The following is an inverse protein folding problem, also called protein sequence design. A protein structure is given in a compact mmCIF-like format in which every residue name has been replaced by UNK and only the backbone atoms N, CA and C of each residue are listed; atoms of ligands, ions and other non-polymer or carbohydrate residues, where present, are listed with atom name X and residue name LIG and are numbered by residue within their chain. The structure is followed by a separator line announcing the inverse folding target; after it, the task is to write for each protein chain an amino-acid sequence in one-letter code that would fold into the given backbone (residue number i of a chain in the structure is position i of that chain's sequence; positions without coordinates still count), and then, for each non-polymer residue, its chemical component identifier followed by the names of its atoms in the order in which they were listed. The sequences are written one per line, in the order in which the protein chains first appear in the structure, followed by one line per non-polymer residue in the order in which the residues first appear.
data_IF_479253060222
#
_entry.id   IF_479253060222
#
_cell.length_a   1.000
_cell.length_b   1.000
_cell.length_c   1.000
_cell.angle_alpha   90.00
_cell.angle_beta   90.00
_cell.angle_gamma   90.00
#
_symmetry.space_group_name_H-M   'P 1'
#
loop_
_entity.id
_entity.type
_entity.pdbx_description
1 polymer ?
#
# COMPACT_ATOMS: atom_id res chain seq x y z
N UNK A 1 11.29 4.94 4.37
CA UNK A 1 9.76 4.77 4.82
C UNK A 1 9.01 5.38 5.91
N UNK A 2 7.94 5.22 5.49
CA UNK A 2 6.38 5.79 5.72
C UNK A 2 5.93 4.92 6.43
N UNK A 3 5.44 4.86 8.00
CA UNK A 3 4.59 4.24 8.70
C UNK A 3 3.09 5.05 8.98
N UNK A 4 1.73 4.54 8.66
CA UNK A 4 0.54 5.30 9.50
C UNK A 4 0.12 4.04 10.09
N UNK A 5 -0.71 4.48 11.03
CA UNK A 5 -1.36 3.85 12.27
C UNK A 5 -2.82 3.90 11.69
N UNK A 6 -3.53 2.94 12.20
CA UNK A 6 -5.07 3.11 12.41
C UNK A 6 -5.73 3.83 11.62
N UNK A 7 -6.42 2.65 10.22
CA UNK A 7 -6.32 3.72 8.98
C UNK A 7 -7.89 2.88 8.09
N UNK A 8 -7.68 3.19 7.04
CA UNK A 8 -8.80 2.45 5.72
C UNK A 8 -7.81 2.14 4.57
N UNK A 9 -8.10 1.34 3.96
CA UNK A 9 -7.07 1.11 2.81
C UNK A 9 -8.70 1.05 1.59
N UNK A 10 -8.10 1.41 0.46
CA UNK A 10 -9.24 1.40 -0.45
C UNK A 10 -8.96 1.03 -1.23
N UNK A 11 -9.61 -0.63 -1.93
CA UNK A 11 -9.28 -1.29 -2.93
C UNK A 11 -10.42 -0.99 -4.08
N UNK A 12 -10.10 -0.42 -5.08
CA UNK A 12 -11.68 -0.49 -5.53
C UNK A 12 -12.82 0.48 -4.83
N UNK A 13 -13.74 -0.30 -4.97
CA UNK A 13 -15.02 0.05 -4.12
C UNK A 13 -14.86 -0.06 -3.14
N UNK A 14 -13.82 -1.13 -2.72
CA UNK A 14 -14.28 -1.84 -0.87
C UNK A 14 -13.25 -0.86 -0.54
N UNK A 15 -13.72 -0.63 0.40
CA UNK A 15 -13.41 -0.15 1.92
C UNK A 15 -12.73 -0.83 3.41
N UNK A 16 -11.90 -1.06 3.12
CA UNK A 16 -11.27 -2.08 4.27
C UNK A 16 -10.39 -1.34 5.44
N UNK A 17 -10.86 -1.69 7.04
CA UNK A 17 -9.95 -0.86 8.46
C UNK A 17 -8.53 -1.78 8.18
N UNK A 18 -7.67 -0.98 8.78
CA UNK A 18 -6.42 -1.77 9.17
C UNK A 18 -6.09 -1.49 10.82
N UNK A 19 -5.90 -2.16 11.53
CA UNK A 19 -5.73 -1.97 13.24
C UNK A 19 -4.35 -1.80 13.38
N UNK A 20 -3.05 -2.16 12.88
CA UNK A 20 -2.14 -1.96 12.90
C UNK A 20 -1.06 -0.86 12.56
N UNK A 21 -0.59 -1.49 11.29
CA UNK A 21 -0.02 -0.29 10.55
C UNK A 21 0.02 -0.40 8.87
N UNK A 22 0.17 0.31 7.93
CA UNK A 22 0.69 0.50 6.96
C UNK A 22 1.93 1.41 6.92
N UNK A 23 2.84 0.19 6.14
CA UNK A 23 4.33 0.94 5.28
C UNK A 23 4.60 0.94 4.12
N UNK A 24 4.90 2.45 3.59
CA UNK A 24 5.23 2.69 2.37
C UNK A 24 6.57 2.85 1.90
N UNK A 25 7.09 1.74 1.06
CA UNK A 25 8.61 1.99 0.64
C UNK A 25 8.61 2.71 -0.78
N UNK A 26 9.34 3.43 -0.99
CA UNK A 26 9.51 3.80 -2.48
C UNK A 26 10.67 3.00 -2.92
N UNK A 27 10.52 2.58 -4.24
CA UNK A 27 11.70 2.46 -4.96
C UNK A 27 12.64 3.42 -5.73
N UNK A 28 13.42 3.51 -5.97
CA UNK A 28 14.36 4.10 -6.32
C UNK A 28 15.34 3.87 -7.34
N UNK A 29 14.98 3.68 -8.56
CA UNK A 29 15.48 3.25 -9.58
C UNK A 29 16.20 4.11 -10.40
N UNK A 30 17.84 3.85 -9.69
CA UNK A 30 18.74 4.86 -10.59
C UNK A 30 18.90 4.33 -11.92
N UNK A 31 19.02 5.20 -13.70
CA UNK A 31 18.84 4.58 -14.78
C UNK A 31 20.68 5.01 -15.14
N UNK A 32 21.24 3.61 -15.08
CA UNK A 32 22.79 4.05 -15.34
C UNK A 32 23.12 3.67 -16.72
N UNK A 33 23.54 4.61 -17.51
CA UNK A 33 23.72 4.26 -18.63
C UNK A 33 25.01 4.22 -19.20
N UNK A 34 25.59 2.96 -19.26
CA UNK A 34 27.00 2.20 -19.77
C UNK A 34 27.08 3.08 -20.99
N UNK A 35 28.87 4.18 -21.07
CA UNK A 35 28.96 4.96 -22.02
C UNK A 35 30.74 4.07 -22.07
N UNK A 36 31.06 4.33 -23.63
CA UNK A 36 32.56 4.26 -23.67
C UNK A 36 33.75 5.08 -22.22
N UNK A 37 33.45 5.83 -21.76
CA UNK A 37 34.06 6.85 -20.80
C UNK A 37 33.51 6.27 -19.51
N UNK A 38 32.96 5.09 -19.29
CA UNK A 38 32.13 4.43 -17.31
C UNK A 38 31.23 5.05 -17.67
N UNK A 39 30.24 4.14 -16.50
CA UNK A 39 28.52 4.55 -16.11
C UNK A 39 28.78 5.71 -15.52
N UNK A 40 27.13 6.57 -16.53
CA UNK A 40 27.00 7.44 -16.27
C UNK A 40 25.46 7.56 -15.92
N UNK A 41 25.14 7.86 -14.87
CA UNK A 41 24.04 7.60 -14.06
C UNK A 41 22.91 9.47 -14.78
N UNK A 42 22.04 8.94 -15.63
CA UNK A 42 21.37 9.41 -16.33
C UNK A 42 20.18 9.99 -15.59
N UNK A 43 19.63 10.00 -14.44
CA UNK A 43 18.57 10.40 -13.71
C UNK A 43 18.07 9.24 -12.80
N UNK A 44 17.21 9.93 -11.60
CA UNK A 44 17.12 9.19 -10.94
C UNK A 44 15.25 9.39 -11.08
N UNK A 45 14.74 8.40 -11.36
CA UNK A 45 13.15 8.58 -11.38
C UNK A 45 12.82 7.99 -10.11
N UNK A 46 11.08 8.28 -8.96
CA UNK A 46 10.90 7.43 -8.62
C UNK A 46 9.77 6.64 -9.36
N UNK A 47 10.47 5.12 -9.54
CA UNK A 47 9.56 4.51 -10.26
C UNK A 47 8.62 3.64 -9.15
N UNK A 48 7.39 3.58 -8.44
CA UNK A 48 6.91 2.52 -7.84
C UNK A 48 7.04 2.67 -6.56
N UNK A 49 6.55 1.26 -5.68
CA UNK A 49 6.70 1.22 -4.55
C UNK A 49 6.32 -0.09 -4.05
N UNK A 50 6.32 -0.19 -2.35
CA UNK A 50 5.90 -1.24 -2.03
C UNK A 50 4.83 -0.83 -1.18
N UNK A 51 3.34 -0.97 -0.41
CA UNK A 51 2.49 -0.34 -0.21
C UNK A 51 2.32 -1.79 0.87
N UNK A 52 2.77 -1.90 2.06
CA UNK A 52 2.79 -3.37 3.40
C UNK A 52 1.55 -2.70 4.07
N UNK A 53 0.21 -3.53 4.02
CA UNK A 53 -0.76 -3.18 5.45
C UNK A 53 -0.59 -4.40 6.51
N UNK A 54 -0.46 -4.22 7.53
CA UNK A 54 -0.65 -5.32 8.80
C UNK A 54 -2.49 -5.24 9.50
N UNK A 55 -2.75 -6.35 9.20
CA UNK A 55 -3.88 -6.53 10.36
C UNK A 55 -5.43 -6.10 9.70
N UNK A 56 -5.23 -6.10 8.62
CA UNK A 56 -6.30 -5.67 7.71
C UNK A 56 -8.13 -6.74 8.06
N UNK A 57 -9.01 -5.94 8.52
CA UNK A 57 -10.10 -6.66 8.60
C UNK A 57 -11.10 -7.06 7.70
N UNK A 58 -11.41 -8.05 8.12
CA UNK A 58 -12.40 -8.78 7.22
C UNK A 58 -13.62 -7.61 6.97
N UNK A 59 -14.15 -7.65 5.74
CA UNK A 59 -15.58 -7.01 5.44
C UNK A 59 -16.62 -7.72 6.46
N UNK A 60 -17.62 -6.91 6.85
CA UNK A 60 -18.94 -7.47 7.47
C UNK A 60 -19.67 -8.49 6.90
N UNK A 61 -20.06 -7.75 5.87
CA UNK A 61 -20.76 -8.93 4.94
C UNK A 61 -20.16 -10.12 4.10
N UNK A 62 -20.84 -11.10 3.70
CA UNK A 62 -20.27 -11.90 2.92
C UNK A 62 -20.25 -11.54 1.42
N UNK A 63 -21.38 -11.03 0.99
CA UNK A 63 -20.82 -9.99 -0.59
C UNK A 63 -19.79 -8.99 -0.41
N UNK A 64 -19.34 -8.66 0.34
CA UNK A 64 -18.21 -8.28 0.39
C UNK A 64 -16.86 -8.37 0.88
N UNK A 65 -16.79 -10.05 1.38
CA UNK A 65 -16.06 -10.77 1.42
C UNK A 65 -15.75 -11.59 0.18
N UNK A 66 -16.67 -12.15 -0.50
CA UNK A 66 -16.46 -12.26 -1.76
C UNK A 66 -15.82 -11.59 -2.70
N UNK A 67 -16.17 -10.10 -2.69
CA UNK A 67 -16.19 -9.32 -3.35
C UNK A 67 -14.66 -8.94 -3.36
N UNK A 68 -13.76 -9.01 -1.90
CA UNK A 68 -12.66 -9.34 -1.66
C UNK A 68 -11.64 -10.10 -2.05
N UNK A 69 -12.30 -11.52 -2.11
CA UNK A 69 -11.88 -12.75 -2.67
C UNK A 69 -11.13 -12.70 -4.15
N UNK A 70 -12.48 -11.89 -4.73
CA UNK A 70 -12.19 -11.78 -6.15
C UNK A 70 -11.41 -10.72 -6.62
N UNK A 71 -10.89 -9.95 -6.08
CA UNK A 71 -10.14 -8.86 -6.09
C UNK A 71 -8.62 -9.62 -5.94
N UNK A 72 -8.35 -10.14 -5.10
CA UNK A 72 -7.17 -10.93 -4.88
C UNK A 72 -7.04 -11.81 -5.62
N UNK A 73 -8.15 -12.58 -6.24
CA UNK A 73 -7.32 -13.73 -7.24
C UNK A 73 -7.27 -13.00 -8.78
N UNK A 74 -7.95 -11.59 -8.81
CA UNK A 74 -7.85 -10.95 -9.99
C UNK A 74 -6.05 -10.28 -9.83
N UNK A 75 -5.29 -10.03 -8.60
CA UNK A 75 -4.50 -9.73 -8.91
C UNK A 75 -4.17 -8.46 -9.20
N UNK A 76 -4.47 -7.98 -9.87
CA UNK A 76 -4.41 -6.52 -10.33
C UNK A 76 -5.07 -5.85 -10.39
N UNK A 77 -4.85 -4.02 -9.87
CA UNK A 77 -5.71 -2.97 -9.31
C UNK A 77 -4.96 -2.09 -10.12
N UNK A 78 -6.29 -1.08 -10.75
CA UNK A 78 -6.10 0.57 -11.07
C UNK A 78 -5.34 1.56 -10.28
N UNK A 79 -5.72 0.88 -8.66
CA UNK A 79 -5.43 2.43 -7.53
C UNK A 79 -5.56 1.42 -6.35
N UNK A 80 -4.71 1.72 -5.62
CA UNK A 80 -5.14 1.60 -4.01
C UNK A 80 -4.72 2.80 -3.19
N UNK A 81 -5.48 3.11 -2.63
CA UNK A 81 -5.77 4.08 -1.12
C UNK A 81 -5.58 3.75 -0.29
N UNK A 82 -4.11 4.42 0.56
CA UNK A 82 -4.28 4.10 2.06
C UNK A 82 -4.89 5.34 2.78
N UNK A 83 -5.29 5.31 3.84
CA UNK A 83 -5.22 6.60 4.49
C UNK A 83 -5.18 6.09 5.75
N UNK A 84 -4.24 6.68 6.66
CA UNK A 84 -4.12 6.94 8.35
C UNK A 84 -3.36 7.96 9.08
N UNK A 85 -3.20 7.33 10.18
CA UNK A 85 -2.64 8.79 10.90
C UNK A 85 -1.34 9.00 11.07
N UNK A 86 -0.21 9.93 10.77
CA UNK A 86 1.00 10.00 10.45
C UNK A 86 1.08 11.23 11.94
N UNK A 87 2.67 11.00 12.21
CA UNK A 87 3.21 11.98 13.31
C UNK A 87 4.46 12.72 12.82
N UNK A 88 4.35 13.83 13.05
CA UNK A 88 5.40 15.05 13.33
C UNK A 88 6.55 14.85 14.25
N UNK A 89 7.78 15.37 14.65
CA UNK A 89 8.68 14.82 14.97
C UNK A 89 8.38 15.74 16.21
N UNK A 90 7.61 16.38 15.89
CA UNK A 90 7.14 17.37 17.72
C UNK A 90 5.77 16.30 18.44
N UNK A 91 5.56 15.41 17.65
CA UNK A 91 4.10 14.53 18.24
C UNK A 91 2.98 14.62 17.65
N UNK A 92 3.10 15.90 17.13
CA UNK A 92 1.70 16.24 16.45
C UNK A 92 1.13 15.18 15.15
N UNK A 93 -0.25 14.69 15.36
CA UNK A 93 -1.08 13.86 14.56
C UNK A 93 -1.27 14.53 13.47
N UNK A 94 -1.29 13.97 12.52
CA UNK A 94 -2.34 14.66 11.10
C UNK A 94 -2.38 13.26 10.09
N UNK A 95 -3.57 13.26 9.26
CA UNK A 95 -4.21 12.75 8.40
C UNK A 95 -3.23 12.92 7.11
N UNK A 96 -2.88 11.58 6.70
CA UNK A 96 -1.99 11.09 5.17
C UNK A 96 -2.87 9.94 4.64
N UNK A 97 -2.97 10.77 3.27
CA UNK A 97 -3.43 9.85 2.13
C UNK A 97 -2.40 9.20 1.11
N UNK A 98 -1.85 7.71 1.08
CA UNK A 98 -1.36 7.58 0.10
C UNK A 98 -1.59 7.06 -1.33
N UNK A 99 -1.55 7.11 -1.82
CA UNK A 99 -2.11 6.41 -3.77
C UNK A 99 -1.18 5.86 -4.30
N UNK A 100 -1.70 4.26 -4.52
CA UNK A 100 -0.63 3.60 -5.18
C UNK A 100 -1.43 3.77 -6.87
N UNK A 101 -0.98 3.74 -7.89
CA UNK A 101 -1.46 3.39 -8.77
C UNK A 101 -0.78 1.90 -10.07
N UNK A 102 -1.60 1.07 -10.75
CA UNK A 102 -1.12 0.10 -10.90
C UNK A 102 -0.57 -1.00 -10.04
N UNK A 103 -1.58 -1.20 -9.21
CA UNK A 103 -0.87 -1.64 -8.00
C UNK A 103 -1.03 -3.58 -8.04
N UNK A 104 -0.28 -4.13 -8.08
CA UNK A 104 -0.86 -5.85 -7.73
C UNK A 104 -0.75 -6.02 -6.26
N UNK A 105 -1.68 -6.80 -6.24
CA UNK A 105 -2.11 -7.20 -4.33
C UNK A 105 -1.63 -8.23 -4.04
N UNK A 106 -1.00 -8.84 -3.07
CA UNK A 106 -0.37 -10.27 -2.88
C UNK A 106 -0.71 -10.36 -1.22
N UNK A 107 -1.55 -11.44 -0.64
CA UNK A 107 -1.47 -11.73 0.72
C UNK A 107 -0.22 -12.71 0.56
N UNK A 108 -0.17 -12.98 1.87
CA UNK A 108 0.84 -13.95 2.66
C UNK A 108 -0.44 -14.98 2.80
N UNK A 109 -0.76 -15.83 1.99
CA UNK A 109 -1.45 -17.34 1.93
C UNK A 109 -1.22 -18.15 2.98
N UNK A 110 0.17 -18.70 3.70
CA UNK A 110 0.23 -19.69 4.60
C UNK A 110 0.04 -18.78 5.95
N UNK A 111 -0.27 -17.51 6.03
CA UNK A 111 -1.14 -17.43 7.27
C UNK A 111 -2.27 -17.08 7.56
N UNK A 112 -3.04 -17.15 6.41
CA UNK A 112 -4.76 -17.02 6.29
C UNK A 112 -5.63 -17.71 6.37
N UNK A 113 -6.25 -17.30 7.87
CA UNK A 113 -7.40 -18.39 8.77
C UNK A 113 -8.62 -17.49 8.44
N UNK A 114 -9.66 -18.23 7.50
CA UNK A 114 -11.02 -17.37 7.41
C UNK A 114 -11.16 -17.14 8.75
N UNK A 115 -11.32 -17.82 9.81
CA UNK A 115 -11.91 -18.09 11.25
C UNK A 115 -11.55 -17.07 12.30
N UNK A 116 -10.02 -16.19 12.08
CA UNK A 116 -9.85 -15.12 12.36
C UNK A 116 -9.96 -13.95 12.50
N UNK A 117 -10.92 -13.48 11.21
CA UNK A 117 -11.83 -12.41 10.96
C UNK A 117 -10.84 -11.53 10.61
N UNK A 118 -9.66 -11.58 10.32
CA UNK A 118 -8.42 -10.57 9.51
C UNK A 118 -7.71 -11.30 8.68
N UNK A 119 -7.10 -10.08 7.88
CA UNK A 119 -6.15 -10.47 7.08
C UNK A 119 -4.50 -10.26 7.64
N UNK A 120 -3.51 -10.88 7.51
CA UNK A 120 -2.16 -10.92 8.73
C UNK A 120 -1.50 -9.84 7.91
N UNK A 121 -2.10 -9.67 6.85
CA UNK A 121 -0.90 -8.78 5.58
C UNK A 121 -1.39 -8.94 4.03
N UNK A 122 -1.09 -7.55 3.82
CA UNK A 122 -1.79 -7.26 2.37
C UNK A 122 -0.55 -6.01 2.04
N UNK A 123 0.18 -7.05 0.66
CA UNK A 123 1.48 -6.27 0.11
C UNK A 123 0.50 -5.91 -1.14
N UNK A 124 0.66 -4.75 -1.16
CA UNK A 124 0.37 -4.18 -2.50
C UNK A 124 1.79 -3.81 -3.48
N UNK A 125 2.54 -4.01 -4.63
CA UNK A 125 3.14 -3.12 -5.23
C UNK A 125 2.85 -2.56 -7.10
N UNK A 126 3.27 -1.33 -6.50
CA UNK A 126 2.65 -0.47 -7.12
C UNK A 126 4.06 0.41 -8.03
N UNK A 127 3.05 0.84 -9.82
CA UNK A 127 3.90 1.63 -10.60
C UNK A 127 4.33 3.51 -9.84
N UNK A 128 3.17 3.18 -9.61
CA UNK A 128 3.55 5.46 -8.88
C UNK A 128 2.95 5.35 -7.47
N UNK A 129 3.29 6.04 -6.74
CA UNK A 129 3.05 6.40 -4.92
C UNK A 129 3.04 7.93 -5.22
N UNK A 130 1.63 8.25 -5.30
CA UNK A 130 0.97 9.73 -5.06
C UNK A 130 0.70 9.93 -3.23
N UNK A 131 0.92 10.56 -2.88
CA UNK A 131 0.86 11.28 -1.61
C UNK A 131 0.29 12.75 -1.42
N UNK A 132 -0.89 12.75 -0.41
CA UNK A 132 -1.50 13.96 0.00
C UNK A 132 -1.94 13.69 1.94
N UNK A 133 -1.62 15.07 2.16
CA UNK A 133 -1.46 15.77 3.61
C UNK A 133 -2.65 16.56 4.20
N UNK A 134 -3.16 16.02 4.76
CA UNK A 134 -4.57 16.96 5.82
C UNK A 134 -4.50 17.29 7.28
N UNK A 135 -4.57 18.43 7.27
CA UNK A 135 -4.21 19.13 9.37
C UNK A 135 -5.70 17.93 9.37
N UNK A 136 -5.59 17.48 10.54
CA UNK A 136 -7.01 16.63 11.40
C UNK A 136 -7.50 18.09 12.18
#
# INVERSE_FOLDING_TARGET
MISLKEGVIFIGDLALKYADKATIKKEKKVNTRNTLGGTVNTGTYTTGGTIDVETVLLPDTLQEVTHFEEILDKGHLDQVVVTGTAYLRDGTPYKRTITGLRATVSTDDEEWNPDDGIVPKLSFNVDIIKKENKAI
#
